data_IF_187671083065
#
_entry.id   IF_187671083065
#
_cell.length_a   1.000
_cell.length_b   1.000
_cell.length_c   1.000
_cell.angle_alpha   90.00
_cell.angle_beta   90.00
_cell.angle_gamma   90.00
#
_symmetry.space_group_name_H-M   'P 1'
#
loop_
_entity.id
_entity.type
_entity.pdbx_description
1 polymer ?
#
# COMPACT_ATOMS: atom_id res chain seq x y z
N UNK A 1 21.73 24.04 12.82
CA UNK A 1 20.86 23.79 12.69
C UNK A 1 20.55 23.56 12.17
N UNK A 2 20.91 23.14 12.84
CA UNK A 2 20.31 23.26 13.02
C UNK A 2 20.44 22.50 12.35
N UNK A 3 20.58 22.85 13.39
CA UNK A 3 19.19 21.90 13.09
C UNK A 3 19.59 21.58 13.02
N UNK A 4 19.54 21.76 12.42
CA UNK A 4 19.06 21.00 13.36
C UNK A 4 18.84 20.72 12.80
N UNK A 5 18.53 20.28 13.28
CA UNK A 5 18.09 20.02 12.90
C UNK A 5 18.22 19.56 12.60
N UNK A 6 18.05 19.72 13.13
CA UNK A 6 17.29 18.82 13.04
C UNK A 6 17.32 18.54 12.52
N UNK A 7 17.31 18.79 12.55
CA UNK A 7 16.13 18.54 12.15
C UNK A 7 16.67 18.35 11.79
N UNK A 8 16.41 17.97 11.97
CA UNK A 8 16.20 17.90 11.23
C UNK A 8 15.77 17.66 11.50
N UNK A 9 15.82 16.93 11.37
CA UNK A 9 15.12 16.44 11.26
C UNK A 9 14.81 16.31 10.86
N UNK A 10 15.28 15.96 11.14
CA UNK A 10 14.00 16.05 11.28
C UNK A 10 13.68 15.54 10.75
N UNK A 11 13.73 15.47 10.70
CA UNK A 11 13.27 15.29 9.94
C UNK A 11 12.78 14.97 9.52
N UNK A 12 13.25 14.66 9.21
CA UNK A 12 12.88 14.43 8.92
C UNK A 12 12.16 14.02 8.75
N UNK A 13 12.72 13.32 8.99
CA UNK A 13 11.99 13.21 9.00
C UNK A 13 11.30 13.17 8.82
N UNK A 14 10.94 13.52 8.75
CA UNK A 14 10.17 13.94 8.31
C UNK A 14 9.24 13.56 7.66
N UNK A 15 9.41 13.70 7.53
CA UNK A 15 8.36 13.70 7.34
C UNK A 15 8.57 12.28 6.22
N UNK A 16 8.81 12.13 6.24
CA UNK A 16 9.17 11.10 5.22
C UNK A 16 10.00 10.13 5.95
N UNK A 17 10.44 10.36 7.10
CA UNK A 17 10.64 9.47 7.73
C UNK A 17 10.54 8.13 8.29
N UNK A 18 10.02 7.92 7.24
CA UNK A 18 9.50 6.47 7.18
C UNK A 18 8.37 5.36 8.15
N UNK A 19 8.00 6.39 8.69
CA UNK A 19 7.07 5.97 9.89
C UNK A 19 5.62 5.92 9.48
N UNK A 20 5.03 6.96 8.19
CA UNK A 20 3.71 6.87 8.23
C UNK A 20 3.32 6.71 6.65
N UNK A 21 2.47 6.91 6.53
CA UNK A 21 1.39 5.93 5.46
C UNK A 21 2.24 7.20 3.77
N UNK A 22 2.62 6.48 2.84
CA UNK A 22 3.31 6.96 1.44
C UNK A 22 2.17 7.20 0.47
N UNK A 23 0.50 6.99 0.91
CA UNK A 23 -0.31 7.30 -0.02
C UNK A 23 -0.59 5.67 -0.98
N UNK A 24 -1.65 5.93 -1.91
CA UNK A 24 -1.59 4.70 -1.95
C UNK A 24 -1.91 4.07 -3.73
N UNK A 25 -1.79 3.14 -3.95
CA UNK A 25 -1.72 2.66 -5.65
C UNK A 25 -3.14 1.97 -5.89
N UNK A 26 -3.91 2.97 -6.57
CA UNK A 26 -5.22 1.86 -7.36
C UNK A 26 -5.34 1.86 -8.56
N UNK A 27 -5.06 0.21 -8.88
CA UNK A 27 -4.96 -0.56 -9.44
C UNK A 27 -6.27 -1.20 -10.31
N UNK A 28 -6.80 -0.56 -11.82
CA UNK A 28 -7.78 -1.09 -12.12
C UNK A 28 -8.33 -2.46 -12.31
N UNK A 29 -9.93 -2.93 -12.36
CA UNK A 29 -10.24 -3.94 -12.80
C UNK A 29 -9.48 -4.29 -14.28
N UNK A 30 -9.10 -5.93 -14.37
CA UNK A 30 -8.68 -6.42 -15.54
C UNK A 30 -9.10 -7.76 -15.58
N UNK A 31 -9.85 -7.85 -16.67
CA UNK A 31 -11.26 -9.37 -16.66
C UNK A 31 -11.77 -9.52 -16.03
N UNK A 32 -11.38 -10.81 -15.12
CA UNK A 32 -12.94 -11.40 -14.27
C UNK A 32 -12.04 -10.37 -12.68
N UNK A 33 -11.03 -10.25 -12.68
CA UNK A 33 -10.70 -9.51 -11.35
C UNK A 33 -11.36 -8.08 -10.96
N UNK A 34 -11.39 -7.93 -9.86
CA UNK A 34 -11.50 -6.67 -9.51
C UNK A 34 -10.71 -5.38 -9.06
N UNK A 35 -10.98 -4.44 -8.76
CA UNK A 35 -10.38 -3.21 -8.69
C UNK A 35 -9.56 -4.05 -7.35
N UNK A 36 -8.29 -3.36 -7.63
CA UNK A 36 -6.80 -3.39 -6.35
C UNK A 36 -6.57 -2.29 -5.85
N UNK A 37 -5.96 -1.97 -4.92
CA UNK A 37 -5.86 -0.92 -4.01
C UNK A 37 -4.65 -1.18 -3.10
N UNK A 38 -3.68 -0.63 -2.98
CA UNK A 38 -2.47 -0.70 -2.27
C UNK A 38 -1.97 0.55 -1.50
N UNK A 39 -2.67 0.04 -0.20
CA UNK A 39 -1.72 1.50 0.73
C UNK A 39 -0.40 1.03 1.21
N UNK A 40 0.56 2.40 1.10
CA UNK A 40 1.66 1.96 1.49
C UNK A 40 2.34 2.42 2.75
N UNK A 41 2.20 1.28 3.96
CA UNK A 41 2.19 1.88 5.07
C UNK A 41 3.09 1.77 6.36
N UNK A 42 4.70 1.36 5.46
CA UNK A 42 5.82 1.27 6.28
C UNK A 42 6.83 1.60 5.37
N UNK A 43 7.96 2.37 5.54
CA UNK A 43 8.97 1.95 4.94
C UNK A 43 9.11 2.69 3.68
N UNK A 44 8.09 3.18 3.29
CA UNK A 44 8.06 3.84 1.65
C UNK A 44 7.83 5.23 1.44
N UNK A 45 8.78 6.01 0.96
CA UNK A 45 9.20 7.20 0.58
C UNK A 45 8.03 7.39 -0.14
N UNK A 46 7.63 8.79 -0.27
CA UNK A 46 6.27 8.85 -1.60
C UNK A 46 7.21 8.75 -3.03
N UNK A 47 8.42 8.94 -3.45
CA UNK A 47 8.67 8.72 -4.24
C UNK A 47 8.88 7.30 -4.31
N UNK A 48 9.23 6.26 -3.77
CA UNK A 48 9.68 5.00 -3.43
C UNK A 48 7.89 4.51 -4.20
N UNK A 49 6.74 4.58 -3.47
CA UNK A 49 5.55 4.57 -3.40
C UNK A 49 4.90 4.56 -5.00
N UNK A 50 5.46 6.20 -5.65
CA UNK A 50 4.86 6.79 -6.74
C UNK A 50 5.47 5.98 -7.83
N UNK A 51 6.57 5.36 -7.11
CA UNK A 51 7.51 4.25 -8.78
C UNK A 51 6.84 3.13 -8.87
N UNK A 52 6.57 2.43 -7.45
CA UNK A 52 6.24 1.88 -7.46
C UNK A 52 4.61 1.22 -8.40
N UNK A 53 4.05 1.93 -8.07
CA UNK A 53 2.55 2.19 -8.83
C UNK A 53 2.67 2.57 -10.11
N UNK A 54 3.78 3.27 -10.75
CA UNK A 54 3.77 3.14 -12.15
C UNK A 54 4.37 1.86 -12.71
N UNK A 55 4.81 0.90 -12.05
CA UNK A 55 5.21 -0.15 -12.66
C UNK A 55 3.50 -1.17 -13.12
N UNK A 56 2.63 -0.87 -12.67
CA UNK A 56 1.32 -1.47 -12.84
C UNK A 56 0.52 -0.82 -14.08
N UNK A 57 0.37 -1.70 -14.70
CA UNK A 57 -0.50 -0.51 -16.50
C UNK A 57 -1.64 -0.42 -15.94
N UNK A 58 -1.95 0.75 -16.13
CA UNK A 58 -3.08 2.12 -15.72
C UNK A 58 -3.19 1.91 -14.23
N UNK A 59 -2.45 2.00 -13.35
CA UNK A 59 -2.33 2.44 -12.18
C UNK A 59 -2.60 3.91 -11.74
N UNK A 60 -2.81 4.43 -10.73
CA UNK A 60 -3.18 5.63 -10.23
C UNK A 60 -2.79 5.50 -9.13
N UNK A 61 -1.21 6.76 -8.66
CA UNK A 61 -1.18 7.01 -7.25
C UNK A 61 -1.92 7.83 -6.53
N UNK A 62 -2.60 7.78 -5.43
CA UNK A 62 -3.53 9.24 -4.62
C UNK A 62 -2.25 9.52 -3.68
N UNK A 63 -2.27 10.48 -2.70
CA UNK A 63 -1.85 10.66 -1.17
C UNK A 63 -3.15 10.36 -0.51
N UNK A 64 -3.87 10.03 -1.20
CA UNK A 64 -5.14 9.29 -0.20
C UNK A 64 -4.74 8.11 0.02
N UNK A 65 -5.70 7.30 1.31
CA UNK A 65 -5.97 5.86 2.00
C UNK A 65 -6.27 5.36 0.39
N UNK A 66 -6.87 4.18 0.21
CA UNK A 66 -7.52 3.11 -0.48
C UNK A 66 -8.76 3.51 0.36
N UNK A 67 -10.01 3.41 -0.70
CA UNK A 67 -10.91 3.53 -0.35
C UNK A 67 -11.64 2.35 0.26
N UNK A 68 -12.84 2.31 1.37
CA UNK A 68 -13.27 1.34 1.64
C UNK A 68 -15.26 0.75 1.92
N UNK A 69 -15.23 1.20 0.63
CA UNK A 69 -16.28 1.08 -0.13
C UNK A 69 -16.56 -0.07 -0.67
N UNK A 70 -16.96 -0.94 -0.63
CA UNK A 70 -16.93 -2.47 -1.57
C UNK A 70 -15.97 -2.97 -0.91
N UNK A 71 -15.17 -2.79 -0.48
CA UNK A 71 -14.17 -3.94 0.22
C UNK A 71 -14.54 -5.17 0.62
N UNK A 72 -14.04 -6.32 0.03
CA UNK A 72 -14.48 -7.74 0.30
C UNK A 72 -13.04 -8.05 1.46
N UNK A 73 -11.97 -7.37 1.85
CA UNK A 73 -10.81 -7.67 2.45
C UNK A 73 -9.73 -7.03 2.35
N UNK A 74 -8.64 -7.47 3.00
CA UNK A 74 -7.13 -6.97 3.10
C UNK A 74 -6.21 -7.70 3.43
N UNK A 75 -4.84 -7.75 2.58
CA UNK A 75 -4.12 -8.44 3.16
C UNK A 75 -2.82 -7.91 3.25
N UNK A 76 -2.09 -7.77 4.55
CA UNK A 76 -1.24 -7.36 4.64
C UNK A 76 -0.12 -7.97 4.36
N UNK A 77 1.04 -7.14 4.24
CA UNK A 77 2.25 -8.18 3.53
C UNK A 77 3.92 -7.40 3.90
N UNK A 78 4.65 -7.98 4.14
CA UNK A 78 5.99 -6.85 4.38
C UNK A 78 6.81 -7.71 3.93
N UNK A 79 8.30 -7.20 3.91
CA UNK A 79 9.26 -7.39 3.21
C UNK A 79 9.91 -8.46 3.95
N UNK A 80 10.81 -9.47 4.09
CA UNK A 80 11.48 -10.53 4.58
C UNK A 80 11.89 -9.79 6.00
N UNK A 81 12.67 -8.75 5.63
CA UNK A 81 13.15 -7.76 7.19
C UNK A 81 12.36 -7.12 7.37
N UNK A 82 11.08 -7.06 7.31
CA UNK A 82 10.29 -6.01 8.12
C UNK A 82 9.97 -4.52 7.58
N UNK A 83 11.11 -4.22 6.58
CA UNK A 83 11.12 -2.72 6.63
C UNK A 83 10.35 -1.96 5.95
N UNK A 84 9.19 -2.91 4.85
CA UNK A 84 8.52 -2.24 3.91
C UNK A 84 7.18 -3.31 4.50
N UNK A 85 6.02 -2.27 4.61
CA UNK A 85 4.87 -3.41 4.61
C UNK A 85 3.82 -2.45 3.87
N UNK A 86 2.75 -3.46 2.95
CA UNK A 86 2.14 -2.62 2.30
C UNK A 86 0.51 -3.74 2.70
N UNK A 87 -0.28 -2.78 2.47
CA UNK A 87 -1.66 -3.26 2.78
C UNK A 87 -2.53 -3.55 1.41
N UNK A 88 -2.49 -4.30 0.67
CA UNK A 88 -3.39 -4.84 -0.62
C UNK A 88 -5.05 -5.03 -0.23
N UNK A 89 -5.83 -4.26 -0.82
CA UNK A 89 -7.32 -3.94 -0.85
C UNK A 89 -7.74 -4.55 -1.08
N UNK A 90 -8.80 -5.39 -2.00
CA UNK A 90 -9.68 -6.31 -3.02
C UNK A 90 -11.07 -5.75 -2.51
N UNK A 91 -11.47 -5.68 -3.89
CA UNK A 91 -13.11 -4.97 -3.64
C UNK A 91 -14.25 -5.95 -4.95
N UNK A 92 -15.12 -5.81 -4.68
CA UNK A 92 -15.86 -6.42 -5.51
C UNK A 92 -15.94 -6.18 -6.81
N UNK A 93 -16.31 -7.05 -7.61
CA UNK A 93 -16.54 -8.41 -7.93
C UNK A 93 -15.39 -9.36 -7.42
N UNK A 94 -14.29 -9.14 -6.99
CA UNK A 94 -13.17 -10.17 -6.37
C UNK A 94 -14.18 -10.44 -5.00
N UNK A 95 -14.39 -12.08 -4.78
CA UNK A 95 -14.52 -12.46 -4.10
C UNK A 95 -13.58 -12.29 -2.60
N UNK A 96 -14.13 -12.79 -1.74
CA UNK A 96 -13.22 -13.26 -0.76
C UNK A 96 -12.62 -14.30 -0.10
N UNK A 97 -13.04 -15.30 -0.80
CA UNK A 97 -11.75 -16.66 -1.31
C UNK A 97 -11.06 -16.07 -1.91
N UNK A 98 -11.03 -15.29 -3.46
CA UNK A 98 -10.38 -15.38 -4.09
C UNK A 98 -8.55 -14.48 -3.73
N UNK A 99 -9.46 -13.43 -3.04
CA UNK A 99 -8.48 -12.57 -2.30
C UNK A 99 -7.66 -13.30 -1.64
N UNK A 100 -8.17 -14.05 -0.44
CA UNK A 100 -7.28 -15.31 0.36
C UNK A 100 -6.45 -15.82 -0.03
N UNK A 101 -6.63 -15.85 -1.31
CA UNK A 101 -5.86 -17.10 -1.98
C UNK A 101 -4.58 -16.26 -2.58
N UNK A 102 -5.15 -15.17 -3.05
CA UNK A 102 -3.86 -14.49 -3.55
C UNK A 102 -3.35 -13.61 -2.35
N UNK A 103 -4.13 -13.50 -1.01
CA UNK A 103 -2.90 -13.01 -0.20
C UNK A 103 -1.67 -13.89 0.54
N UNK A 104 -2.23 -15.03 0.47
CA UNK A 104 -1.57 -16.48 0.84
C UNK A 104 -0.49 -16.85 -0.01
N UNK A 105 -0.72 -15.92 -1.50
CA UNK A 105 0.57 -16.29 -2.58
C UNK A 105 1.51 -15.44 -2.24
N UNK A 106 1.32 -14.34 -1.24
CA UNK A 106 2.22 -13.28 -1.07
C UNK A 106 3.18 -13.32 0.26
N UNK A 107 2.19 -14.20 1.15
CA UNK A 107 2.95 -14.76 2.23
C UNK A 107 2.18 -13.89 3.07
N UNK A 108 1.15 -12.72 3.12
CA UNK A 108 0.53 -12.29 3.81
C UNK A 108 -0.64 -12.19 4.57
N UNK A 109 -0.81 -11.12 5.99
CA UNK A 109 -1.88 -12.30 6.76
C UNK A 109 -3.48 -11.74 6.18
N UNK A 110 -4.25 -12.45 6.23
CA UNK A 110 -5.71 -11.84 5.35
C UNK A 110 -6.53 -11.34 6.37
N UNK A 111 -7.34 -10.38 6.23
CA UNK A 111 -8.42 -9.69 6.85
C UNK A 111 -9.38 -9.57 6.17
N UNK A 112 -10.83 -10.28 6.54
CA UNK A 112 -11.85 -10.40 6.05
C UNK A 112 -12.67 -8.77 6.26
N UNK A 113 -13.46 -8.16 5.30
CA UNK A 113 -13.65 -6.84 5.79
C UNK A 113 -15.31 -7.29 6.62
#
# INVERSE_FOLDING_TARGET
MREFVAVYLGLLCIAGCGGGPAGSCRIPASGSAGQTCIDFTKGYATSDAMQTCSVASGATYSSDSCPTANRVGRCTASSPDGAFTQVNNYYAPTTASDAMTSCAGQRGTFEAN
#
